data_IF_666237341855
#
_entry.id   IF_666237341855
#
_cell.length_a   1.000
_cell.length_b   1.000
_cell.length_c   1.000
_cell.angle_alpha   90.00
_cell.angle_beta   90.00
_cell.angle_gamma   90.00
#
_symmetry.space_group_name_H-M   'P 1'
#
loop_
_entity.id
_entity.type
_entity.pdbx_description
1 polymer ?
#
# COMPACT_ATOMS: atom_id res chain seq x y z
N UNK A 1 0.76 -8.04 -6.16
CA UNK A 1 0.70 -8.24 -7.42
C UNK A 1 1.14 -7.28 -8.49
N UNK A 2 0.93 -5.91 -7.96
CA UNK A 2 1.20 -4.83 -8.92
C UNK A 2 2.89 -4.84 -8.82
N UNK A 3 3.22 -4.31 -7.93
CA UNK A 3 4.92 -3.93 -8.48
C UNK A 3 5.86 -5.42 -8.69
N UNK A 4 5.35 -6.68 -7.99
CA UNK A 4 6.14 -7.80 -8.59
C UNK A 4 5.52 -8.86 -9.91
N UNK A 5 4.29 -8.71 -10.06
CA UNK A 5 4.12 -9.16 -11.11
C UNK A 5 4.25 -8.51 -12.23
N UNK A 6 3.54 -7.41 -12.21
CA UNK A 6 3.83 -6.19 -13.47
C UNK A 6 4.70 -5.27 -13.18
N UNK A 7 5.52 -5.25 -12.39
CA UNK A 7 6.78 -4.66 -12.61
C UNK A 7 7.76 -6.37 -13.15
N UNK A 8 7.64 -6.97 -12.58
CA UNK A 8 8.56 -8.08 -12.70
C UNK A 8 8.34 -8.96 -14.58
N UNK A 9 7.20 -8.57 -15.01
CA UNK A 9 6.67 -8.97 -16.05
C UNK A 9 7.38 -7.78 -17.63
N UNK A 10 7.28 -6.70 -17.09
CA UNK A 10 8.10 -5.84 -17.57
C UNK A 10 9.19 -5.52 -17.74
N UNK A 11 10.01 -6.45 -16.63
CA UNK A 11 11.65 -6.44 -16.89
C UNK A 11 11.55 -7.34 -17.72
N UNK A 12 11.25 -8.68 -17.85
CA UNK A 12 11.29 -9.37 -18.49
C UNK A 12 11.17 -9.39 -19.93
N UNK A 13 10.24 -8.18 -20.78
CA UNK A 13 9.69 -7.76 -21.73
C UNK A 13 10.51 -6.54 -22.17
N UNK A 14 11.28 -5.77 -21.04
CA UNK A 14 12.11 -4.82 -21.87
C UNK A 14 13.47 -5.11 -21.67
N UNK A 15 13.91 -6.21 -21.44
CA UNK A 15 15.33 -7.04 -21.96
C UNK A 15 15.54 -7.27 -23.45
N UNK A 16 14.50 -7.73 -24.24
CA UNK A 16 14.81 -7.64 -25.30
C UNK A 16 14.57 -6.43 -26.21
N UNK A 17 14.09 -5.65 -25.76
CA UNK A 17 13.77 -4.34 -26.53
C UNK A 17 14.72 -3.42 -26.01
N UNK A 18 15.16 -3.37 -25.25
CA UNK A 18 16.40 -2.37 -24.83
C UNK A 18 17.99 -2.90 -24.58
N UNK A 19 18.37 -4.21 -24.63
CA UNK A 19 19.43 -4.67 -24.35
C UNK A 19 19.87 -4.96 -25.61
N UNK A 20 20.99 -5.37 -25.04
CA UNK A 20 22.60 -5.50 -26.63
C UNK A 20 21.43 -6.39 -27.26
N UNK A 21 21.47 -5.54 -28.90
CA UNK A 21 20.78 -6.46 -30.27
C UNK A 21 19.48 -6.26 -29.99
N UNK A 22 18.53 -5.65 -29.36
CA UNK A 22 16.96 -5.65 -28.89
C UNK A 22 16.84 -4.93 -30.46
N UNK A 23 15.34 -4.79 -30.07
CA UNK A 23 14.30 -4.72 -31.06
C UNK A 23 14.64 -3.28 -31.51
N UNK A 24 14.94 -2.31 -30.49
CA UNK A 24 15.01 -0.48 -30.50
C UNK A 24 16.23 -0.52 -31.18
N UNK A 25 17.42 -0.81 -31.13
CA UNK A 25 18.63 -1.12 -31.72
C UNK A 25 18.47 -1.44 -33.31
N UNK A 26 17.27 -2.66 -33.87
CA UNK A 26 17.18 -2.87 -34.86
C UNK A 26 16.24 -4.23 -35.02
N UNK A 27 15.56 -4.05 -36.15
CA UNK A 27 14.75 -5.34 -36.12
C UNK A 27 15.77 -6.67 -37.17
N UNK A 28 16.37 -7.72 -36.77
CA UNK A 28 16.58 -8.62 -37.09
C UNK A 28 16.17 -10.30 -36.81
N UNK A 29 16.56 -11.34 -37.21
CA UNK A 29 16.66 -12.47 -37.11
C UNK A 29 16.53 -13.07 -35.47
N UNK A 30 17.83 -12.51 -34.69
CA UNK A 30 18.35 -12.15 -33.77
C UNK A 30 17.55 -11.88 -32.37
N UNK A 31 16.91 -10.32 -32.90
CA UNK A 31 16.19 -9.60 -32.10
C UNK A 31 14.77 -9.85 -31.85
N UNK A 32 14.70 -10.52 -32.95
CA UNK A 32 12.99 -11.02 -33.11
C UNK A 32 13.05 -12.89 -31.92
N UNK A 33 14.15 -13.35 -32.09
CA UNK A 33 14.25 -14.44 -31.47
C UNK A 33 14.21 -14.53 -30.22
N UNK A 34 15.54 -12.82 -29.45
CA UNK A 34 15.25 -12.95 -28.25
C UNK A 34 13.86 -12.40 -27.70
N UNK A 35 12.88 -11.21 -28.44
CA UNK A 35 11.68 -11.20 -27.81
C UNK A 35 10.93 -12.23 -27.45
N UNK A 36 10.88 -13.22 -28.64
CA UNK A 36 10.43 -14.29 -28.46
C UNK A 36 10.48 -15.22 -27.26
N UNK A 37 11.71 -15.57 -27.09
CA UNK A 37 12.37 -16.63 -26.09
C UNK A 37 11.74 -15.85 -24.42
N UNK A 38 12.02 -14.80 -24.80
CA UNK A 38 11.95 -14.19 -23.06
C UNK A 38 9.75 -14.23 -22.70
N UNK A 39 9.10 -13.82 -23.80
CA UNK A 39 7.67 -13.48 -24.26
C UNK A 39 7.31 -15.28 -23.27
N UNK A 40 8.07 -16.50 -24.18
CA UNK A 40 7.25 -17.83 -24.03
C UNK A 40 7.89 -18.26 -22.28
N UNK A 41 9.12 -17.77 -21.92
CA UNK A 41 10.01 -17.73 -20.37
C UNK A 41 8.85 -17.12 -19.90
N UNK A 42 8.34 -15.78 -19.79
CA UNK A 42 7.21 -14.85 -19.19
C UNK A 42 5.70 -16.06 -19.26
N UNK A 43 5.50 -16.17 -20.02
CA UNK A 43 4.32 -17.36 -20.14
C UNK A 43 4.38 -18.43 -18.98
N UNK A 44 5.43 -19.30 -18.94
CA UNK A 44 6.01 -20.47 -18.62
C UNK A 44 6.29 -20.18 -17.22
N UNK A 45 6.74 -18.83 -16.31
CA UNK A 45 6.68 -18.51 -15.63
C UNK A 45 5.11 -17.96 -14.90
N UNK A 46 4.37 -17.68 -15.24
CA UNK A 46 3.18 -17.16 -14.98
C UNK A 46 2.09 -18.40 -15.26
N UNK A 47 2.31 -19.34 -15.29
CA UNK A 47 1.65 -20.76 -15.71
C UNK A 47 2.10 -21.45 -14.63
N UNK A 48 3.28 -21.93 -14.34
CA UNK A 48 3.76 -22.67 -13.10
C UNK A 48 3.87 -22.12 -11.88
N UNK A 49 3.69 -20.60 -11.85
CA UNK A 49 3.32 -19.92 -10.40
C UNK A 49 2.20 -19.75 -10.34
N UNK A 50 0.65 -20.02 -10.95
CA UNK A 50 -0.60 -19.82 -10.78
C UNK A 50 -0.64 -21.58 -10.94
N UNK A 51 -0.43 -22.20 -10.94
CA UNK A 51 -0.98 -24.01 -11.07
C UNK A 51 0.25 -24.37 -9.51
N UNK A 52 1.17 -23.97 -9.18
CA UNK A 52 1.52 -24.30 -7.98
C UNK A 52 0.65 -23.47 -7.02
N UNK A 53 0.23 -22.90 -7.47
CA UNK A 53 -0.47 -21.50 -6.15
C UNK A 53 -2.01 -22.03 -6.34
N UNK A 54 -2.18 -22.59 -7.06
CA UNK A 54 -3.55 -22.81 -7.13
C UNK A 54 -3.93 -24.22 -6.22
N UNK A 55 -3.19 -25.20 -6.42
CA UNK A 55 -2.62 -26.84 -6.11
C UNK A 55 -2.24 -26.29 -4.53
N UNK A 56 -1.67 -25.82 -4.31
CA UNK A 56 -1.24 -25.31 -2.80
C UNK A 56 -1.93 -24.76 -2.17
N UNK A 57 -2.40 -23.54 -2.48
CA UNK A 57 -3.63 -22.66 -1.79
C UNK A 57 -5.56 -23.97 -1.64
N UNK A 58 -5.31 -24.74 -3.11
CA UNK A 58 -6.54 -25.14 -3.04
C UNK A 58 -6.47 -26.50 -2.20
N UNK A 59 -5.73 -26.88 -1.88
CA UNK A 59 -5.20 -28.11 -1.08
C UNK A 59 -5.51 -27.43 0.29
N UNK A 60 -4.88 -26.05 0.37
CA UNK A 60 -5.06 -25.69 1.83
C UNK A 60 -6.81 -25.21 2.53
N UNK A 61 -7.44 -24.77 1.19
CA UNK A 61 -8.65 -24.23 0.92
C UNK A 61 -9.60 -25.58 1.64
N UNK A 62 -9.33 -26.72 1.11
CA UNK A 62 -9.63 -27.69 0.99
C UNK A 62 -9.89 -28.60 2.67
N UNK A 63 -8.89 -28.49 3.00
CA UNK A 63 -8.38 -28.82 4.36
C UNK A 63 -8.74 -27.55 5.70
N UNK A 64 -9.84 -27.09 5.15
CA UNK A 64 -9.57 -25.61 6.17
C UNK A 64 -9.37 -24.89 6.51
N UNK A 65 -7.68 -24.93 5.90
CA UNK A 65 -6.76 -23.76 6.64
C UNK A 65 -6.11 -22.88 6.32
N UNK A 66 -7.13 -22.55 5.14
CA UNK A 66 -6.92 -21.22 4.46
C UNK A 66 -7.18 -20.13 4.83
N UNK A 67 -8.18 -19.70 5.58
CA UNK A 67 -8.46 -19.43 6.28
C UNK A 67 -9.06 -18.85 7.35
N UNK A 68 -8.80 -18.33 8.61
CA UNK A 68 -9.52 -18.73 9.93
C UNK A 68 -11.04 -17.99 10.17
N UNK A 69 -11.26 -17.79 10.91
CA UNK A 69 -12.74 -18.07 11.45
C UNK A 69 -13.61 -16.25 11.51
N UNK A 70 -14.74 -16.35 11.12
CA UNK A 70 -14.98 -15.28 11.22
C UNK A 70 -15.00 -14.13 12.30
N UNK A 71 -15.29 -14.96 13.77
CA UNK A 71 -14.93 -14.48 15.13
C UNK A 71 -13.23 -14.05 15.26
N UNK A 72 -12.80 -14.39 14.77
CA UNK A 72 -10.90 -13.94 14.91
C UNK A 72 -10.82 -13.35 13.96
N UNK A 73 -11.62 -12.91 12.22
CA UNK A 73 -10.78 -11.64 11.83
C UNK A 73 -12.06 -10.66 12.26
N UNK A 74 -12.69 -10.93 13.05
CA UNK A 74 -13.57 -9.84 13.74
C UNK A 74 -12.57 -9.51 14.95
N UNK A 75 -12.25 -10.05 15.68
CA UNK A 75 -11.48 -9.91 16.44
C UNK A 75 -9.77 -8.90 16.60
N UNK A 76 -9.36 -9.48 15.63
CA UNK A 76 -7.79 -9.26 15.20
C UNK A 76 -7.47 -10.72 15.28
N UNK A 77 -6.04 -10.97 14.66
CA UNK A 77 -5.06 -12.20 14.31
C UNK A 77 -4.49 -11.70 15.75
N UNK A 78 -3.90 -10.81 15.55
CA UNK A 78 -3.09 -10.52 16.89
C UNK A 78 -3.68 -10.76 18.04
N UNK A 79 -4.51 -10.37 18.70
CA UNK A 79 -5.31 -10.64 20.22
C UNK A 79 -5.96 -12.51 19.67
N UNK A 80 -6.30 -12.81 18.83
CA UNK A 80 -6.52 -13.93 18.83
C UNK A 80 -5.87 -15.14 18.55
N UNK A 81 -4.08 -15.05 18.01
CA UNK A 81 -3.09 -15.40 17.69
C UNK A 81 -2.43 -15.85 19.02
N UNK A 82 -2.03 -14.43 19.29
CA UNK A 82 -0.72 -13.75 19.98
C UNK A 82 -1.58 -13.02 21.67
N UNK A 83 -2.49 -12.89 22.08
CA UNK A 83 -3.07 -12.49 23.07
C UNK A 83 -2.24 -11.04 23.29
N UNK A 84 -1.87 -9.93 22.28
CA UNK A 84 -1.34 -8.77 22.19
C UNK A 84 -1.76 -8.10 20.99
N UNK A 85 -1.93 -6.73 21.51
CA UNK A 85 -2.42 -5.61 20.07
C UNK A 85 -1.13 -5.52 19.76
N UNK A 86 -1.20 -5.75 18.25
CA UNK A 86 0.27 -4.82 17.18
C UNK A 86 0.44 -3.64 17.82
N UNK A 87 -0.25 -2.15 18.37
CA UNK A 87 -0.16 -1.28 18.85
C UNK A 87 -0.87 -1.44 20.20
N UNK A 88 -0.04 -1.08 21.52
CA UNK A 88 -0.39 -0.53 23.04
C UNK A 88 -0.95 0.71 22.71
N UNK A 89 -2.20 1.00 23.72
CA UNK A 89 -2.62 2.13 23.58
C UNK A 89 -1.79 3.76 23.81
N UNK A 90 -0.95 2.41 24.87
CA UNK A 90 -0.12 3.86 25.37
C UNK A 90 0.92 4.86 24.33
N UNK A 91 0.87 4.07 23.04
CA UNK A 91 1.38 4.50 21.88
C UNK A 91 0.67 5.56 21.32
N UNK A 92 -0.63 5.87 21.65
CA UNK A 92 -1.66 6.77 21.01
C UNK A 92 -1.70 8.11 21.90
N UNK A 93 -1.50 7.65 22.91
CA UNK A 93 -1.87 8.74 24.48
C UNK A 93 -0.80 9.97 23.64
N UNK A 94 0.08 9.44 22.85
CA UNK A 94 1.04 10.60 23.03
C UNK A 94 0.39 11.63 21.50
N UNK A 95 -0.30 11.15 20.81
CA UNK A 95 -0.98 11.92 19.59
C UNK A 95 -1.88 12.84 20.29
N UNK A 96 -2.84 11.95 21.23
CA UNK A 96 -3.58 12.80 21.47
C UNK A 96 -3.60 13.80 22.38
N UNK A 97 -2.64 13.80 23.10
CA UNK A 97 -2.04 14.94 23.80
C UNK A 97 -1.54 15.69 23.01
N UNK A 98 -1.01 15.90 21.67
CA UNK A 98 -0.72 16.90 20.83
C UNK A 98 -2.00 17.58 20.52
N UNK A 99 -2.54 16.45 19.99
CA UNK A 99 -4.12 17.02 19.68
C UNK A 99 -5.04 18.03 20.88
N UNK A 100 -5.02 17.60 21.67
CA UNK A 100 -5.98 18.27 22.98
C UNK A 100 -5.03 19.63 23.28
N UNK A 101 -3.85 19.58 23.66
CA UNK A 101 -2.85 20.77 23.67
C UNK A 101 -3.01 22.00 22.39
N UNK A 102 -2.87 21.57 21.13
CA UNK A 102 -3.62 22.07 19.96
C UNK A 102 -4.96 22.47 19.85
N UNK A 103 -6.04 21.87 20.44
CA UNK A 103 -7.22 22.46 20.20
C UNK A 103 -7.75 23.19 21.30
N UNK A 104 -7.15 23.14 22.42
CA UNK A 104 -7.57 23.91 23.53
C UNK A 104 -6.96 25.78 23.51
N UNK A 105 -5.60 25.48 23.18
CA UNK A 105 -4.89 26.74 22.90
C UNK A 105 -5.15 27.56 21.90
N UNK A 106 -6.29 26.86 21.11
CA UNK A 106 -6.58 28.09 19.32
C UNK A 106 -7.95 28.61 20.11
N UNK A 107 -8.98 27.49 20.83
CA UNK A 107 -10.00 28.69 21.41
C UNK A 107 -9.95 29.76 22.82
N UNK A 108 -8.63 29.29 23.39
CA UNK A 108 -7.88 30.43 24.44
C UNK A 108 -7.80 31.89 23.39
N UNK A 109 -7.36 31.91 22.18
CA UNK A 109 -6.75 32.72 21.84
C UNK A 109 -7.39 33.47 20.48
N UNK A 110 -8.64 33.44 20.30
CA UNK A 110 -9.58 33.67 19.30
C UNK A 110 -10.77 33.33 19.27
N UNK A 111 -11.74 34.62 19.77
CA UNK A 111 -13.51 34.60 19.63
C UNK A 111 -13.99 34.42 18.40
N UNK A 112 -13.92 33.46 17.66
CA UNK A 112 -14.61 33.19 16.55
C UNK A 112 -15.44 31.98 16.81
N UNK A 113 -17.00 31.82 17.02
CA UNK A 113 -17.66 30.75 16.93
C UNK A 113 -17.72 30.06 15.73
N UNK A 114 -16.82 29.19 15.96
CA UNK A 114 -17.44 28.36 14.21
C UNK A 114 -18.01 26.89 14.71
N UNK A 115 -19.47 27.39 13.63
CA UNK A 115 -20.43 26.71 13.74
C UNK A 115 -19.86 24.83 13.53
N UNK A 116 -20.02 24.12 14.40
CA UNK A 116 -19.67 22.80 14.66
C UNK A 116 -19.90 21.83 13.42
N UNK A 117 -21.35 22.26 12.94
CA UNK A 117 -22.38 20.94 12.41
C UNK A 117 -21.96 20.43 10.98
N UNK A 118 -20.32 21.07 10.35
CA UNK A 118 -19.52 20.71 9.18
C UNK A 118 -18.64 19.85 8.97
N UNK A 119 -18.29 19.22 10.33
CA UNK A 119 -17.66 18.82 10.26
C UNK A 119 -17.12 16.84 10.72
N UNK A 120 -18.45 16.68 10.62
CA UNK A 120 -18.75 15.29 10.81
C UNK A 120 -18.07 14.16 9.53
N UNK A 121 -17.30 14.67 8.14
CA UNK A 121 -17.62 14.00 7.23
C UNK A 121 -15.32 14.16 6.20
N UNK A 122 -14.53 14.63 6.78
CA UNK A 122 -13.56 15.17 6.51
C UNK A 122 -12.20 14.35 7.08
N UNK A 123 -11.42 13.72 6.82
CA UNK A 123 -10.20 12.83 7.83
C UNK A 123 -9.00 13.96 6.77
N UNK A 124 -9.25 15.26 6.62
CA UNK A 124 -8.21 16.40 6.33
C UNK A 124 -7.89 17.19 7.00
N UNK A 125 -8.04 17.25 8.03
CA UNK A 125 -7.60 17.61 9.46
C UNK A 125 -6.04 18.04 9.71
N UNK A 126 -5.18 16.82 9.24
CA UNK A 126 -4.17 16.79 9.46
C UNK A 126 -3.24 18.24 8.25
N UNK A 127 -3.62 17.68 6.90
CA UNK A 127 -3.43 18.53 5.66
C UNK A 127 -3.67 19.87 6.10
N UNK A 128 -5.17 20.47 6.10
CA UNK A 128 -5.53 21.84 6.51
C UNK A 128 -4.33 22.69 7.68
N UNK A 129 -4.07 21.81 8.96
CA UNK A 129 -3.47 22.50 10.00
C UNK A 129 -2.22 22.68 9.19
N UNK A 130 -1.65 21.55 8.46
CA UNK A 130 -0.38 22.03 7.70
C UNK A 130 0.14 22.86 6.61
N UNK A 131 -1.33 23.35 6.13
CA UNK A 131 -1.05 24.40 5.42
C UNK A 131 -1.30 25.71 5.93
N UNK A 132 -2.04 25.71 7.20
CA UNK A 132 -2.00 26.90 7.98
C UNK A 132 -0.47 27.22 8.61
N UNK A 133 -0.21 25.90 9.09
CA UNK A 133 1.21 26.51 9.32
C UNK A 133 2.45 27.12 8.59
N UNK A 134 2.54 26.08 7.04
CA UNK A 134 2.89 26.62 6.08
C UNK A 134 2.70 28.36 5.97
N UNK A 135 1.59 28.52 5.67
CA UNK A 135 1.22 30.31 5.43
C UNK A 135 2.09 31.17 6.98
N UNK A 136 1.69 30.89 8.10
CA UNK A 136 2.06 31.29 8.96
C UNK A 136 3.79 31.39 8.97
N UNK A 137 4.24 30.21 8.72
CA UNK A 137 6.28 30.75 8.26
C UNK A 137 6.22 31.36 6.92
N UNK A 138 5.15 31.51 6.20
CA UNK A 138 5.54 32.41 5.25
C UNK A 138 5.64 33.92 5.68
N UNK A 139 4.71 34.28 6.22
CA UNK A 139 4.24 35.29 6.91
C UNK A 139 5.35 36.10 8.01
N UNK A 140 6.11 35.17 8.50
CA UNK A 140 7.19 35.59 9.24
C UNK A 140 8.64 35.59 8.53
N UNK A 141 8.43 35.46 7.54
CA UNK A 141 9.89 36.05 7.01
C UNK A 141 9.61 37.38 6.83
#
# INVERSE_FOLDING_TARGET
VAVHLGGGLWGVISLPLFGYGGIVYGVNGQSVSQLWRNLVGAAIILVWSAVCSMLLFGILRLSGYLRVTEEQELEGLDIAMHSEPAYPAKGWSQTQALQTVDHQTYLKQGSYTLNQSHLSGRPTLAFDNMALELDNRQRQR
#
